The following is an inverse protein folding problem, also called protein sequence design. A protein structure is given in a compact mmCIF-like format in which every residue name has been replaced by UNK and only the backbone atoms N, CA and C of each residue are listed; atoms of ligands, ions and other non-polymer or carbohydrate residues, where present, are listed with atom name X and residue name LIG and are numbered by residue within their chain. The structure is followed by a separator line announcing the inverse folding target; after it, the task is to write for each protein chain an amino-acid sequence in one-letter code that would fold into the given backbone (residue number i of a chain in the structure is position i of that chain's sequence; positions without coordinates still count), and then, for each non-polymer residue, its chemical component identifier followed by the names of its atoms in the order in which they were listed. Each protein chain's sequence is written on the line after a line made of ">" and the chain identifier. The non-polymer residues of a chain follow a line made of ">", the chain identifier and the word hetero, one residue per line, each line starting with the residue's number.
data_IF_948615629615
#
_entry.id   IF_948615629615
#
_cell.length_a   1.000
_cell.length_b   1.000
_cell.length_c   1.000
_cell.angle_alpha   90.00
_cell.angle_beta   90.00
_cell.angle_gamma   90.00
#
_symmetry.space_group_name_H-M   'P 1'
#
loop_
_entity.id
_entity.type
_entity.pdbx_description
1 polymer ?
#
# COMPACT_ATOMS: atom_id res chain seq x y z
N UNK A 1 1.53 13.17 11.89
CA UNK A 1 0.87 11.15 12.47
C UNK A 1 2.26 11.15 13.39
N UNK A 2 3.25 10.84 13.03
CA UNK A 2 4.18 10.51 14.29
C UNK A 2 4.85 11.36 15.17
N UNK A 3 5.01 12.69 14.50
CA UNK A 3 4.93 14.27 15.00
C UNK A 3 4.20 14.68 15.84
N UNK A 4 2.76 14.28 16.04
CA UNK A 4 1.63 14.80 16.83
C UNK A 4 2.06 13.87 17.89
N UNK A 5 3.01 12.45 17.60
CA UNK A 5 3.13 12.09 19.14
C UNK A 5 4.42 12.88 20.25
N UNK A 6 5.24 13.53 19.25
CA UNK A 6 6.16 14.08 20.24
C UNK A 6 5.67 15.54 20.88
N UNK A 7 4.64 16.02 20.17
CA UNK A 7 4.19 17.10 20.51
C UNK A 7 2.66 16.73 21.63
N UNK A 8 2.56 16.00 21.21
CA UNK A 8 1.19 15.47 22.70
C UNK A 8 1.77 14.93 23.39
N UNK A 9 2.88 14.49 24.00
CA UNK A 9 3.41 13.66 25.47
C UNK A 9 4.45 14.85 25.64
N UNK A 10 4.36 15.98 24.95
CA UNK A 10 5.47 17.06 25.29
C UNK A 10 7.18 16.76 25.25
N UNK A 11 7.29 15.29 24.39
CA UNK A 11 8.70 15.10 24.43
C UNK A 11 9.10 16.24 23.13
N UNK A 12 10.55 16.18 22.96
CA UNK A 12 11.42 17.05 21.89
C UNK A 12 10.88 16.42 20.76
N UNK A 13 11.25 16.60 19.67
CA UNK A 13 10.92 16.04 18.06
C UNK A 13 12.28 14.89 18.00
N UNK A 14 13.50 14.79 18.74
CA UNK A 14 14.54 13.97 18.89
C UNK A 14 14.29 12.79 19.47
N UNK A 15 13.16 12.60 20.63
CA UNK A 15 12.98 11.97 21.40
C UNK A 15 13.01 10.31 20.35
N UNK A 16 11.56 10.75 19.19
CA UNK A 16 11.58 9.60 18.15
C UNK A 16 12.75 9.38 17.47
N UNK A 17 13.29 8.36 17.10
CA UNK A 17 14.27 7.80 16.73
C UNK A 17 13.85 6.93 15.70
N UNK A 18 13.01 6.50 14.85
CA UNK A 18 12.49 5.33 14.30
C UNK A 18 10.63 5.76 13.95
N UNK A 19 10.51 5.78 13.30
CA UNK A 19 9.56 5.76 12.44
C UNK A 19 8.34 4.75 11.90
N UNK A 20 7.91 3.52 11.90
CA UNK A 20 7.69 2.56 11.37
C UNK A 20 6.43 2.58 10.49
N UNK A 21 6.37 2.87 9.60
CA UNK A 21 4.95 2.96 9.35
C UNK A 21 4.45 1.40 8.64
N UNK A 22 3.27 1.32 8.45
CA UNK A 22 2.64 0.21 8.35
C UNK A 22 1.91 -0.02 7.26
N UNK A 23 1.74 -0.70 6.18
CA UNK A 23 0.97 -0.48 5.10
C UNK A 23 0.57 -2.54 4.66
N UNK A 24 -0.23 -2.77 3.96
CA UNK A 24 -1.18 -3.87 3.48
C UNK A 24 -0.01 -3.68 1.96
N UNK A 25 -0.14 -5.05 1.66
CA UNK A 25 0.58 -5.79 0.24
C UNK A 25 -0.13 -4.74 -0.72
N UNK A 26 -1.22 -4.80 -0.53
CA UNK A 26 -2.35 -3.74 -1.40
C UNK A 26 -3.44 -2.65 -0.53
N UNK A 27 -4.21 -1.64 -1.50
CA UNK A 27 -4.58 -0.55 -0.86
C UNK A 27 -6.01 -1.13 0.11
N UNK A 28 -6.67 -0.61 0.39
CA UNK A 28 -8.22 -0.78 1.06
C UNK A 28 -8.46 0.73 1.35
N UNK A 29 -9.55 1.24 1.25
CA UNK A 29 -10.11 2.60 1.95
C UNK A 29 -11.61 1.80 2.18
N UNK A 30 -11.81 2.89 3.55
CA UNK A 30 -13.30 3.03 3.86
C UNK A 30 -14.02 3.98 3.73
N UNK A 31 -14.93 3.80 3.41
CA UNK A 31 -16.24 5.12 3.28
C UNK A 31 -16.34 5.26 1.65
N UNK A 32 -16.57 6.64 1.36
CA UNK A 32 -17.06 7.41 -0.01
C UNK A 32 -15.30 7.74 -0.45
N UNK A 33 -15.64 8.84 -1.56
CA UNK A 33 -14.84 9.68 -1.74
C UNK A 33 -13.41 8.72 -2.87
N UNK A 34 -12.17 9.31 -3.88
CA UNK A 34 -11.28 9.29 -4.49
C UNK A 34 -10.59 7.70 -4.44
N UNK A 35 -10.33 7.14 -4.91
CA UNK A 35 -10.01 5.92 -4.86
C UNK A 35 -9.20 5.17 -6.01
N UNK A 36 -7.80 6.06 -6.70
CA UNK A 36 -7.28 5.76 -7.84
C UNK A 36 -7.11 4.27 -8.36
N UNK A 37 -6.73 3.64 -7.36
CA UNK A 37 -6.31 2.26 -7.43
C UNK A 37 -7.50 1.19 -7.54
N UNK A 38 -8.71 1.82 -7.37
CA UNK A 38 -9.95 0.64 -6.61
C UNK A 38 -10.26 -0.47 -7.89
N UNK A 39 -10.29 -1.67 -7.62
CA UNK A 39 -10.87 -3.01 -8.36
C UNK A 39 -12.36 -2.98 -7.95
N UNK A 40 -12.82 -2.66 -8.28
CA UNK A 40 -14.62 -3.24 -8.88
C UNK A 40 -14.49 -4.50 -9.15
N UNK A 41 -14.10 -5.42 -9.73
CA UNK A 41 -13.88 -6.72 -10.24
C UNK A 41 -14.20 -7.85 -9.20
N UNK A 42 -13.74 -8.88 -10.17
CA UNK A 42 -13.40 -9.93 -9.18
C UNK A 42 -12.20 -10.47 -8.60
N UNK A 43 -10.87 -9.73 -8.64
CA UNK A 43 -10.23 -9.33 -7.91
C UNK A 43 -10.18 -8.52 -6.64
N UNK A 44 -10.83 -7.52 -7.14
CA UNK A 44 -11.36 -6.69 -6.32
C UNK A 44 -11.98 -7.55 -4.98
N UNK A 45 -12.84 -8.29 -5.15
CA UNK A 45 -13.77 -9.21 -4.59
C UNK A 45 -13.24 -9.82 -4.12
N UNK A 46 -11.93 -10.47 -4.47
CA UNK A 46 -11.06 -11.73 -3.83
C UNK A 46 -9.93 -10.88 -2.71
N UNK A 47 -9.73 -9.80 -3.15
CA UNK A 47 -8.88 -9.06 -1.96
C UNK A 47 -9.54 -9.30 -1.05
N UNK A 48 -11.12 -8.47 -1.01
CA UNK A 48 -11.75 -8.39 0.57
C UNK A 48 -12.09 -9.12 0.97
N UNK A 49 -12.26 -10.74 0.11
CA UNK A 49 -13.17 -11.96 0.86
C UNK A 49 -11.41 -12.61 1.34
N UNK A 50 -10.10 -12.48 1.27
CA UNK A 50 -9.07 -13.44 1.57
C UNK A 50 -8.16 -12.46 2.72
N UNK A 51 -8.47 -10.98 2.13
CA UNK A 51 -8.23 -9.72 3.34
C UNK A 51 -9.02 -9.83 4.16
N UNK A 52 -9.96 -10.32 4.59
CA UNK A 52 -11.34 -10.28 5.45
C UNK A 52 -11.52 -9.01 5.49
N UNK A 53 -11.48 -7.98 4.78
CA UNK A 53 -11.59 -6.64 4.45
C UNK A 53 -12.89 -6.03 4.70
N UNK A 54 -13.54 -6.27 6.33
CA UNK A 54 -14.79 -5.80 7.10
C UNK A 54 -14.51 -4.41 7.75
N UNK A 55 -14.97 -3.91 8.45
CA UNK A 55 -15.36 -3.56 9.49
C UNK A 55 -15.60 -4.16 10.62
N UNK A 56 -14.64 -4.25 11.59
CA UNK A 56 -15.32 -4.39 12.67
C UNK A 56 -16.23 -4.81 13.47
N UNK A 57 -16.74 -3.31 13.72
CA UNK A 57 -17.80 -3.09 14.34
C UNK A 57 -19.05 -3.02 13.36
N UNK A 58 -18.86 -3.05 12.33
CA UNK A 58 -19.94 -2.65 11.75
C UNK A 58 -20.30 -3.31 10.33
N UNK A 59 -19.35 -4.47 10.25
CA UNK A 59 -19.20 -5.61 9.05
C UNK A 59 -19.25 -4.49 7.70
N UNK A 60 -19.26 -3.06 7.33
CA UNK A 60 -18.87 -2.95 6.61
C UNK A 60 -18.10 -3.44 5.54
N UNK A 61 -18.10 -3.80 4.50
CA UNK A 61 -17.24 -3.95 3.34
C UNK A 61 -15.95 -3.51 2.91
N UNK A 62 -14.51 -3.06 3.42
CA UNK A 62 -13.88 -2.30 2.36
C UNK A 62 -13.71 -2.00 1.17
N UNK A 63 -13.50 -1.30 0.73
CA UNK A 63 -13.05 -1.39 -1.13
C UNK A 63 -11.40 -1.70 -1.00
N UNK A 64 -11.19 -2.24 -1.97
CA UNK A 64 -10.02 -2.85 -2.49
C UNK A 64 -9.49 -2.57 -3.11
N UNK A 65 -8.02 -2.40 -3.47
CA UNK A 65 -7.35 -1.74 -4.80
C UNK A 65 -6.00 -2.27 -4.90
N UNK A 66 -5.23 -2.33 -5.88
CA UNK A 66 -3.99 -2.38 -6.40
C UNK A 66 -2.84 -1.86 -4.79
N UNK A 67 -1.82 -2.11 -4.77
CA UNK A 67 -0.93 -1.31 -3.95
C UNK A 67 -0.57 0.49 -4.68
N UNK A 68 -1.01 0.98 -4.60
CA UNK A 68 -0.78 2.64 -4.37
C UNK A 68 0.87 2.92 -4.05
N UNK A 69 1.65 2.54 -4.85
CA UNK A 69 2.62 3.39 -4.64
C UNK A 69 3.00 4.58 -4.22
N UNK A 70 2.40 5.23 -5.18
CA UNK A 70 2.55 7.34 -5.54
C UNK A 70 2.29 7.66 -4.20
N UNK A 71 0.94 6.96 -3.52
CA UNK A 71 0.22 7.69 -2.19
C UNK A 71 1.27 7.11 -1.19
N UNK A 72 1.72 5.73 -0.92
CA UNK A 72 3.31 5.50 -0.36
C UNK A 72 3.60 6.25 0.03
N UNK A 73 4.22 6.47 -1.33
CA UNK A 73 5.90 7.35 -1.15
C UNK A 73 5.64 8.66 -0.70
N UNK A 74 4.79 9.21 -1.11
CA UNK A 74 4.06 10.72 -0.43
C UNK A 74 3.42 10.60 0.71
N UNK A 75 3.06 9.73 1.68
CA UNK A 75 2.76 9.54 3.27
C UNK A 75 4.21 9.49 3.77
N UNK A 76 5.25 8.63 3.41
CA UNK A 76 6.09 8.85 3.69
C UNK A 76 7.17 9.52 4.03
N UNK A 77 7.58 10.63 3.15
CA UNK A 77 7.67 11.62 2.50
C UNK A 77 7.14 12.34 4.17
N UNK A 78 6.12 12.79 4.16
CA UNK A 78 4.79 13.76 4.86
C UNK A 78 4.68 13.37 6.84
N UNK A 79 4.88 11.93 6.49
CA UNK A 79 5.25 11.41 8.07
C UNK A 79 6.36 11.03 8.20
N UNK A 80 7.71 11.24 7.76
CA UNK A 80 9.11 10.55 7.68
C UNK A 80 9.19 9.54 8.41
N UNK A 81 8.64 8.39 7.64
CA UNK A 81 8.90 7.27 7.79
C UNK A 81 9.92 6.94 7.40
N UNK A 82 10.64 6.36 8.26
CA UNK A 82 12.41 5.21 8.15
C UNK A 82 11.86 4.19 7.58
N UNK A 83 10.77 3.33 7.82
CA UNK A 83 11.07 1.93 7.51
C UNK A 83 9.13 1.51 7.33
N UNK A 84 9.48 0.23 6.82
CA UNK A 84 8.01 -0.47 6.73
C UNK A 84 7.93 -1.36 7.10
N UNK A 85 6.39 -1.64 8.16
CA UNK A 85 6.10 -3.23 8.18
C UNK A 85 4.83 -3.04 6.83
N UNK A 86 5.18 -4.58 6.05
CA UNK A 86 4.29 -4.77 5.06
C UNK A 86 3.29 -5.71 5.35
N UNK A 87 1.80 -5.87 5.31
CA UNK A 87 1.20 -6.97 6.03
C UNK A 87 0.30 -7.18 5.05
N UNK A 88 -0.16 -8.69 5.21
CA UNK A 88 -1.43 -8.94 4.48
C UNK A 88 -0.61 -9.39 2.61
N UNK A 89 0.28 -9.97 2.65
CA UNK A 89 1.23 -10.42 1.34
C UNK A 89 0.62 -11.92 0.92
N UNK A 90 0.32 -12.60 2.25
CA UNK A 90 -0.52 -13.92 1.85
C UNK A 90 -1.69 -14.00 0.89
N UNK A 91 -2.26 -12.74 1.13
CA UNK A 91 -3.33 -12.47 0.22
C UNK A 91 -3.31 -12.37 -1.36
N UNK A 92 -2.33 -12.21 -1.81
CA UNK A 92 -2.27 -12.33 -3.14
C UNK A 92 -1.54 -13.56 -3.62
N UNK A 93 -1.27 -14.55 -2.63
CA UNK A 93 -0.75 -15.68 -3.28
C UNK A 93 -1.41 -16.26 -4.56
N UNK A 94 -2.78 -16.11 -4.74
CA UNK A 94 -3.50 -16.91 -5.71
C UNK A 94 -3.01 -16.36 -7.05
N UNK A 95 -2.80 -14.74 -6.91
CA UNK A 95 -3.06 -14.17 -8.74
C UNK A 95 -2.12 -14.92 -9.26
N UNK A 96 -2.59 -13.88 -10.79
CA UNK A 96 -1.99 -14.50 -11.34
C UNK A 96 -1.09 -13.77 -12.23
N UNK A 97 -1.19 -12.63 -11.84
CA UNK A 97 -0.56 -10.94 -12.15
C UNK A 97 -0.67 -10.01 -10.90
N UNK A 98 0.00 -9.38 -10.63
CA UNK A 98 0.21 -8.29 -9.18
C UNK A 98 0.60 -6.87 -9.76
N UNK A 99 -0.12 -5.64 -9.16
CA UNK A 99 0.11 -4.53 -9.95
C UNK A 99 1.03 -3.20 -8.71
N UNK A 100 1.88 -2.79 -9.02
CA UNK A 100 1.73 -1.60 -8.29
C UNK A 100 1.81 0.21 -8.92
N UNK A 101 1.02 0.60 -8.69
CA UNK A 101 0.78 2.14 -9.17
C UNK A 101 1.93 2.71 -9.13
N UNK A 102 2.75 3.27 -10.00
CA UNK A 102 3.99 3.83 -10.07
C UNK A 102 3.93 5.06 -10.19
N UNK A 103 2.91 5.70 -11.10
CA UNK A 103 2.46 7.16 -11.38
C UNK A 103 0.83 7.01 -11.77
N UNK A 104 0.40 8.89 -11.90
CA UNK A 104 -0.65 8.67 -12.38
C UNK A 104 -0.92 9.69 -13.83
N UNK A 105 -1.99 9.30 -14.02
CA UNK A 105 -2.09 10.89 -15.23
C UNK A 105 -3.31 11.36 -14.99
N UNK A 106 -2.97 12.42 -15.33
CA UNK A 106 -3.81 13.81 -14.34
C UNK A 106 -4.51 14.53 -15.84
N UNK A 107 -5.29 14.53 -16.51
CA UNK A 107 -5.58 15.91 -18.16
C UNK A 107 -4.34 15.06 -19.03
N UNK A 108 -3.38 14.44 -19.36
CA UNK A 108 -2.66 13.56 -20.00
C UNK A 108 -1.34 14.18 -19.47
N UNK A 109 -1.37 14.70 -18.39
CA UNK A 109 -0.05 14.70 -18.03
C UNK A 109 0.21 13.33 -16.59
N UNK A 110 1.17 13.31 -16.65
CA UNK A 110 2.07 12.15 -15.75
C UNK A 110 2.35 13.22 -14.68
N UNK A 111 1.76 12.48 -13.44
CA UNK A 111 2.55 12.85 -12.23
C UNK A 111 2.51 12.37 -11.01
N UNK A 112 3.31 12.38 -10.20
CA UNK A 112 3.67 11.64 -8.94
C UNK A 112 3.48 11.77 -7.46
N UNK A 113 2.34 12.65 -7.39
CA UNK A 113 1.84 12.83 -5.93
C UNK A 113 0.24 12.68 -6.28
N UNK A 114 -0.52 12.44 -5.03
CA UNK A 114 -2.14 12.86 -5.11
C UNK A 114 -2.23 13.99 -5.10
N UNK A 115 -2.93 14.93 -5.96
CA UNK A 115 -3.34 16.26 -5.57
C UNK A 115 -4.48 16.28 -4.68
N UNK A 116 -3.97 17.62 -3.87
CA UNK A 116 -4.69 17.94 -2.75
C UNK A 116 -7.06 18.27 -3.06
N UNK A 117 -6.30 18.49 -3.88
CA UNK A 117 -8.03 18.94 -4.71
C UNK A 117 -9.09 17.48 -5.58
N UNK A 118 -10.15 17.34 -4.71
CA UNK A 118 -11.30 16.24 -5.13
C UNK A 118 -11.85 15.98 -6.05
N UNK A 119 -11.77 16.97 -6.88
CA UNK A 119 -11.86 17.03 -8.37
C UNK A 119 -10.92 16.72 -9.39
N UNK A 120 -9.32 16.92 -8.76
CA UNK A 120 -8.79 16.39 -9.53
C UNK A 120 -8.11 14.42 -9.04
N UNK A 121 -8.34 14.73 -8.30
CA UNK A 121 -8.75 12.87 -7.85
C UNK A 121 -9.44 12.02 -8.47
N UNK A 122 -10.47 12.37 -8.90
CA UNK A 122 -12.18 11.86 -9.34
C UNK A 122 -11.48 11.88 -11.07
N UNK A 123 -10.35 12.48 -11.92
CA UNK A 123 -9.57 12.52 -13.27
C UNK A 123 -8.58 11.56 -13.05
N UNK A 124 -8.17 10.90 -12.08
CA UNK A 124 -6.62 10.48 -11.91
C UNK A 124 -6.87 9.02 -12.46
N UNK A 125 -5.99 8.89 -13.41
CA UNK A 125 -5.85 7.34 -13.84
C UNK A 125 -4.66 6.94 -13.48
N UNK A 126 -4.49 5.69 -12.89
CA UNK A 126 -3.02 5.10 -12.08
C UNK A 126 -2.42 4.26 -13.43
N UNK A 127 -1.43 4.47 -13.69
CA UNK A 127 -0.35 3.62 -14.53
C UNK A 127 0.20 2.68 -13.31
N UNK A 128 0.35 1.80 -14.11
CA UNK A 128 0.55 0.52 -13.00
C UNK A 128 1.88 -0.41 -14.19
N UNK A 129 2.94 -0.56 -12.97
CA UNK A 129 3.79 -2.12 -13.14
C UNK A 129 3.23 -3.21 -12.55
N UNK A 130 3.23 -3.99 -13.41
CA UNK A 130 2.64 -5.14 -13.63
C UNK A 130 4.07 -6.41 -13.39
N UNK A 131 3.88 -7.47 -12.43
CA UNK A 131 4.56 -8.38 -11.55
C UNK A 131 3.66 -9.71 -12.12
N UNK A 132 4.48 -10.92 -12.27
CA UNK A 132 4.19 -11.87 -12.16
C UNK A 132 3.94 -12.73 -10.92
N UNK A 133 2.73 -12.81 -10.64
CA UNK A 133 2.06 -13.76 -9.18
C UNK A 133 2.91 -15.00 -9.46
N UNK A 134 3.15 -15.63 -8.03
CA UNK A 134 3.88 -16.26 -7.38
C UNK A 134 3.37 -17.45 -6.95
N UNK A 135 1.75 -17.58 -6.93
CA UNK A 135 1.03 -19.00 -6.79
C UNK A 135 1.71 -20.41 -6.08
N UNK A 136 2.38 -19.34 -4.78
CA UNK A 136 2.38 -20.30 -3.61
C UNK A 136 1.82 -19.57 -2.47
N UNK A 137 2.20 -20.58 -1.41
CA UNK A 137 1.41 -19.58 0.08
C UNK A 137 2.95 -19.15 0.59
N UNK A 138 2.66 -17.93 1.22
CA UNK A 138 3.87 -16.82 1.95
C UNK A 138 3.28 -17.35 3.56
N UNK A 139 1.98 -17.52 3.53
CA UNK A 139 1.51 -17.98 5.07
C UNK A 139 2.38 -18.23 6.32
N UNK A 140 3.12 -17.69 7.39
CA UNK A 140 4.07 -18.06 7.89
C UNK A 140 5.25 -18.44 7.77
N UNK A 141 6.36 -17.87 6.91
CA UNK A 141 7.39 -17.56 6.07
C UNK A 141 7.59 -17.00 7.11
N UNK A 142 8.50 -17.09 7.49
CA UNK A 142 9.63 -16.34 8.65
C UNK A 142 10.92 -15.63 8.19
N UNK A 143 11.16 -15.92 6.87
CA UNK A 143 12.53 -15.39 6.50
C UNK A 143 12.34 -15.30 4.88
N UNK A 144 12.69 -14.08 4.61
CA UNK A 144 12.37 -13.35 2.74
C UNK A 144 13.40 -14.44 2.43
N UNK A 145 14.30 -14.96 3.15
CA UNK A 145 14.75 -16.02 1.57
C UNK A 145 14.16 -16.95 1.02
N UNK A 146 12.81 -17.47 1.82
CA UNK A 146 11.99 -18.63 1.95
C UNK A 146 10.80 -18.44 1.07
N UNK A 147 11.01 -16.77 0.51
CA UNK A 147 9.71 -16.40 0.13
C UNK A 147 10.05 -16.95 -1.35
N UNK A 148 8.67 -17.07 -2.09
CA UNK A 148 8.76 -17.35 -3.88
C UNK A 148 9.22 -16.24 -4.53
N UNK A 149 10.55 -16.26 -5.41
CA UNK A 149 11.45 -15.20 -6.28
C UNK A 149 10.36 -14.39 -6.83
N UNK A 150 8.98 -14.42 -6.99
CA UNK A 150 8.24 -13.39 -7.96
C UNK A 150 7.45 -12.64 -6.40
N UNK A 151 7.44 -13.19 -5.77
CA UNK A 151 7.12 -12.68 -4.15
C UNK A 151 8.63 -11.47 -3.70
N UNK A 152 9.48 -12.10 -3.58
CA UNK A 152 10.32 -11.19 -3.73
C UNK A 152 10.93 -9.84 -4.48
N UNK A 153 10.82 -10.20 -5.90
CA UNK A 153 10.89 -9.11 -6.80
C UNK A 153 9.70 -8.40 -6.51
N UNK A 154 8.74 -9.07 -6.17
CA UNK A 154 7.65 -7.44 -5.88
C UNK A 154 7.95 -6.60 -4.74
N UNK A 155 8.42 -7.13 -3.35
CA UNK A 155 8.47 -6.16 -2.18
C UNK A 155 9.88 -5.90 -2.67
N UNK A 156 11.16 -6.52 -3.39
CA UNK A 156 12.31 -5.11 -3.73
C UNK A 156 11.72 -4.00 -4.63
N UNK A 157 10.60 -4.19 -5.75
CA UNK A 157 10.38 -3.35 -6.41
C UNK A 157 9.04 -2.24 -5.26
N UNK A 158 8.76 -2.37 -4.46
CA UNK A 158 8.17 -1.98 -3.56
C UNK A 158 9.06 -0.68 -2.88
N UNK A 159 10.00 -1.76 -2.08
CA UNK A 159 10.85 -0.92 -1.39
C UNK A 159 12.04 0.04 -2.52
N UNK A 160 12.67 -0.33 -3.85
CA UNK A 160 12.92 0.68 -4.63
C UNK A 160 12.09 1.80 -4.95
N UNK A 161 10.70 1.63 -4.98
CA UNK A 161 9.99 2.31 -5.72
C UNK A 161 9.61 4.01 -4.25
N UNK A 162 9.46 3.24 -3.41
CA UNK A 162 8.70 4.18 -2.03
C UNK A 162 9.77 5.07 -1.28
N UNK A 163 11.11 4.19 -1.60
CA UNK A 163 12.17 4.89 -1.21
C UNK A 163 12.58 4.61 0.44
N UNK A 164 11.50 3.74 1.32
CA UNK A 164 11.69 3.13 2.73
C UNK A 164 12.19 1.65 2.79
N UNK A 165 12.68 1.14 3.61
CA UNK A 165 12.99 -0.46 3.74
C UNK A 165 11.46 -1.59 3.51
N UNK A 166 11.18 -2.20 3.85
CA UNK A 166 10.32 -3.38 4.24
C UNK A 166 11.21 -3.76 5.71
N UNK A 167 10.71 -3.83 6.49
CA UNK A 167 11.83 -4.22 7.94
C UNK A 167 10.81 -5.45 8.59
N UNK A 168 9.86 -5.48 8.25
CA UNK A 168 8.86 -6.32 8.33
C UNK A 168 7.89 -6.78 7.21
N UNK A 169 7.56 -8.12 7.21
CA UNK A 169 6.50 -9.23 6.79
C UNK A 169 5.75 -9.40 7.72
#
# INVERSE_FOLDING_TARGET
>A
VASSAATGTGCGPNSINYVLGITKAYTTRVGEGPFPTELVDKIGELLGTRGKEFGTVTSRKRRCGWFDGVLVRQTIKISGIDGIALTKLDVLDELDEIKICVEYELNGKKIDYLPAAVEDQLKIKPIYKTFDGWKTSTSGVKNINDLPENAKKYLFAIEDFIGAKISSI
#
